data_IF_222361840044
#
_entry.id   IF_222361840044
#
_cell.length_a   1.000
_cell.length_b   1.000
_cell.length_c   1.000
_cell.angle_alpha   90.00
_cell.angle_beta   90.00
_cell.angle_gamma   90.00
#
_symmetry.space_group_name_H-M   'P 1'
#
loop_
_entity.id
_entity.type
_entity.pdbx_description
1 polymer ?
2 non-polymer ?
3 water ?
#
# COMPACT_ATOMS: atom_id res chain seq x y z
N UNK A 5 22.84 -2.72 3.56
CA UNK A 5 21.39 -2.35 3.67
C UNK A 5 20.89 -2.47 5.11
N UNK A 6 20.13 -1.46 5.55
CA UNK A 6 19.51 -1.46 6.89
C UNK A 6 18.18 -2.24 6.95
N UNK A 7 17.79 -2.64 8.16
CA UNK A 7 16.46 -3.20 8.44
C UNK A 7 15.78 -2.32 9.49
N UNK A 8 14.44 -2.15 9.47
CA UNK A 8 13.47 -2.85 8.61
C UNK A 8 13.11 -2.08 7.32
N UNK A 9 13.56 -0.83 7.23
CA UNK A 9 13.46 0.02 6.02
C UNK A 9 14.86 0.60 5.75
N UNK A 10 15.36 0.43 4.51
CA UNK A 10 16.64 1.05 4.10
C UNK A 10 16.43 2.37 3.34
N UNK A 11 17.27 3.37 3.61
CA UNK A 11 17.23 4.69 2.94
C UNK A 11 18.49 4.88 2.09
N UNK A 12 18.30 5.21 0.81
CA UNK A 12 19.38 5.60 -0.11
C UNK A 12 19.08 6.94 -0.79
N UNK A 13 19.93 7.94 -0.56
CA UNK A 13 19.75 9.28 -1.10
C UNK A 13 20.54 9.54 -2.39
N UNK A 14 20.48 10.79 -2.92
CA UNK A 14 21.11 11.19 -4.20
C UNK A 14 22.57 10.76 -4.40
N UNK A 15 23.39 10.82 -3.34
CA UNK A 15 24.81 10.42 -3.43
C UNK A 15 25.03 8.92 -3.70
N UNK A 16 24.01 8.11 -3.41
CA UNK A 16 24.04 6.66 -3.65
C UNK A 16 23.23 6.24 -4.88
N UNK A 17 22.16 6.98 -5.17
CA UNK A 17 21.30 6.68 -6.32
C UNK A 17 21.83 7.27 -7.64
N UNK A 18 22.62 8.35 -7.56
CA UNK A 18 23.14 9.05 -8.74
C UNK A 18 22.12 9.89 -9.49
N UNK A 19 21.11 10.38 -8.77
CA UNK A 19 20.04 11.21 -9.35
C UNK A 19 19.23 11.96 -8.30
N UNK A 20 18.24 12.79 -8.73
CA UNK A 20 17.39 13.56 -7.81
C UNK A 20 16.27 12.71 -7.18
N UNK A 21 16.69 11.58 -6.61
CA UNK A 21 15.80 10.51 -6.15
C UNK A 21 16.27 9.86 -4.82
N UNK A 22 15.31 9.58 -3.94
CA UNK A 22 15.52 8.74 -2.75
C UNK A 22 14.78 7.40 -2.88
N UNK A 23 15.46 6.30 -2.55
CA UNK A 23 14.87 4.93 -2.57
C UNK A 23 14.63 4.43 -1.14
N UNK A 24 13.37 4.11 -0.82
CA UNK A 24 12.98 3.49 0.46
C UNK A 24 12.66 2.01 0.23
N UNK A 25 13.46 1.10 0.78
CA UNK A 25 13.29 -0.34 0.53
C UNK A 25 12.74 -1.09 1.76
N UNK A 26 11.57 -1.69 1.60
CA UNK A 26 11.02 -2.60 2.64
C UNK A 26 11.91 -3.85 2.76
N UNK A 27 12.45 -4.12 3.95
CA UNK A 27 13.47 -5.18 4.18
C UNK A 27 13.28 -5.92 5.53
N UNK A 28 12.14 -6.61 5.62
CA UNK A 28 11.72 -7.35 6.83
C UNK A 28 11.42 -8.81 6.43
N UNK A 29 12.45 -9.59 6.00
CA UNK A 29 12.20 -10.95 5.47
C UNK A 29 11.55 -11.97 6.42
N UNK A 30 11.79 -11.84 7.73
CA UNK A 30 11.23 -12.77 8.74
C UNK A 30 9.70 -12.88 8.74
N UNK A 31 9.00 -11.80 8.37
CA UNK A 31 7.54 -11.83 8.29
C UNK A 31 6.96 -11.39 6.93
N UNK A 32 7.73 -11.58 5.85
CA UNK A 32 7.30 -11.22 4.49
C UNK A 32 6.90 -9.74 4.34
N UNK A 33 7.70 -8.85 4.93
CA UNK A 33 7.46 -7.40 4.87
C UNK A 33 6.11 -6.95 5.46
N UNK A 34 5.72 -7.58 6.57
CA UNK A 34 4.46 -7.23 7.26
C UNK A 34 4.50 -5.84 7.91
N UNK A 35 3.31 -5.25 8.08
CA UNK A 35 3.18 -3.89 8.64
C UNK A 35 3.25 -3.82 10.19
N UNK A 36 4.41 -4.12 10.74
CA UNK A 36 4.66 -4.02 12.19
C UNK A 36 4.75 -2.55 12.64
N UNK A 37 4.65 -2.29 13.96
CA UNK A 37 4.79 -0.92 14.50
C UNK A 37 6.11 -0.28 14.09
N UNK A 38 7.19 -1.06 14.23
CA UNK A 38 8.54 -0.60 13.89
C UNK A 38 8.71 -0.28 12.40
N UNK A 39 8.23 -1.16 11.53
CA UNK A 39 8.32 -0.89 10.07
C UNK A 39 7.55 0.38 9.68
N UNK A 40 6.34 0.54 10.23
CA UNK A 40 5.51 1.73 9.99
C UNK A 40 6.17 3.04 10.46
N UNK A 41 6.72 3.07 11.68
CA UNK A 41 7.49 4.24 12.17
C UNK A 41 8.69 4.60 11.28
N UNK A 42 9.43 3.57 10.85
CA UNK A 42 10.58 3.78 9.97
C UNK A 42 10.23 4.31 8.57
N UNK A 43 9.06 3.93 8.04
CA UNK A 43 8.56 4.53 6.78
C UNK A 43 8.18 6.02 6.92
N UNK A 44 7.48 6.38 8.00
CA UNK A 44 7.21 7.81 8.30
C UNK A 44 8.53 8.64 8.33
N UNK A 45 9.56 8.13 9.05
CA UNK A 45 10.82 8.87 9.17
C UNK A 45 11.55 8.97 7.82
N UNK A 46 11.50 7.88 7.03
CA UNK A 46 12.11 7.90 5.67
C UNK A 46 11.49 8.91 4.72
N UNK A 47 10.15 9.00 4.73
CA UNK A 47 9.45 10.02 3.94
C UNK A 47 9.80 11.44 4.38
N UNK A 48 9.97 11.65 5.68
CA UNK A 48 10.35 12.96 6.21
C UNK A 48 11.79 13.32 5.76
N UNK A 49 12.70 12.36 5.85
CA UNK A 49 14.11 12.59 5.45
C UNK A 49 14.21 12.95 3.96
N UNK A 50 13.45 12.25 3.10
CA UNK A 50 13.39 12.60 1.67
C UNK A 50 12.86 14.02 1.39
N UNK A 51 11.74 14.40 2.01
CA UNK A 51 11.15 15.74 1.80
C UNK A 51 12.07 16.90 2.26
N UNK A 52 12.86 16.63 3.31
CA UNK A 52 13.76 17.62 3.92
C UNK A 52 15.00 17.94 3.06
N UNK A 53 15.34 17.05 2.13
CA UNK A 53 16.52 17.22 1.27
C UNK A 53 16.13 17.95 -0.03
N UNK A 54 16.63 19.19 -0.25
CA UNK A 54 16.25 19.97 -1.45
C UNK A 54 16.68 19.34 -2.79
N UNK A 55 17.66 18.44 -2.76
CA UNK A 55 18.12 17.72 -3.97
C UNK A 55 17.18 16.57 -4.44
N UNK A 56 16.24 16.15 -3.59
CA UNK A 56 15.29 15.10 -3.93
C UNK A 56 14.01 15.66 -4.59
N UNK A 57 13.67 15.15 -5.78
CA UNK A 57 12.42 15.52 -6.48
C UNK A 57 11.38 14.37 -6.66
N UNK A 58 11.77 13.13 -6.31
CA UNK A 58 10.92 11.96 -6.44
C UNK A 58 11.39 10.84 -5.49
N UNK A 59 10.45 10.01 -4.99
CA UNK A 59 10.73 8.81 -4.17
C UNK A 59 10.33 7.50 -4.86
N UNK A 60 11.16 6.45 -4.76
CA UNK A 60 10.78 5.07 -5.15
C UNK A 60 10.57 4.20 -3.90
N UNK A 61 9.40 3.54 -3.80
CA UNK A 61 9.11 2.57 -2.73
C UNK A 61 9.31 1.15 -3.28
N UNK A 62 10.41 0.49 -2.86
CA UNK A 62 10.88 -0.82 -3.37
C UNK A 62 10.81 -1.91 -2.26
N UNK A 63 11.17 -3.16 -2.60
CA UNK A 63 11.18 -4.27 -1.61
C UNK A 63 12.28 -5.30 -1.90
N UNK A 64 12.72 -5.99 -0.84
CA UNK A 64 13.49 -7.24 -0.97
C UNK A 64 12.53 -8.43 -0.89
N UNK A 65 13.01 -9.61 -1.29
CA UNK A 65 12.23 -10.86 -1.21
C UNK A 65 11.11 -11.06 -2.23
N UNK A 66 10.40 -12.19 -2.12
CA UNK A 66 9.35 -12.59 -3.07
C UNK A 66 7.95 -12.03 -2.81
N UNK A 67 7.80 -11.30 -1.69
CA UNK A 67 6.53 -10.66 -1.30
C UNK A 67 6.77 -9.13 -1.12
N UNK A 68 5.97 -8.32 -1.82
CA UNK A 68 5.99 -6.84 -1.62
C UNK A 68 5.54 -6.49 -0.20
N UNK A 69 4.33 -6.95 0.17
CA UNK A 69 3.72 -6.77 1.51
C UNK A 69 2.46 -7.62 1.63
N UNK A 70 2.37 -8.43 2.69
CA UNK A 70 1.23 -9.34 2.85
C UNK A 70 0.22 -8.91 3.92
N UNK A 71 0.40 -7.71 4.46
CA UNK A 71 -0.59 -7.12 5.37
C UNK A 71 -0.10 -6.94 6.79
N UNK A 72 -1.03 -7.01 7.74
CA UNK A 72 -0.72 -6.78 9.16
C UNK A 72 0.11 -7.88 9.80
N UNK A 73 0.91 -7.47 10.80
CA UNK A 73 1.72 -8.37 11.61
C UNK A 73 0.82 -9.02 12.66
N UNK A 85 -9.86 -4.56 24.60
CA UNK A 85 -8.75 -5.51 24.62
C UNK A 85 -8.29 -5.81 23.20
N UNK A 86 -8.82 -6.89 22.61
CA UNK A 86 -8.60 -7.19 21.20
C UNK A 86 -9.20 -6.08 20.33
N UNK A 87 -10.33 -5.53 20.77
CA UNK A 87 -10.98 -4.41 20.08
C UNK A 87 -10.08 -3.16 20.03
N UNK A 88 -9.50 -2.82 21.18
CA UNK A 88 -8.64 -1.62 21.27
C UNK A 88 -7.41 -1.73 20.37
N UNK A 89 -6.76 -2.89 20.34
CA UNK A 89 -5.60 -3.13 19.49
C UNK A 89 -5.96 -3.09 17.99
N UNK A 90 -7.12 -3.67 17.64
CA UNK A 90 -7.60 -3.68 16.24
C UNK A 90 -7.98 -2.28 15.70
N UNK A 91 -8.68 -1.47 16.51
CA UNK A 91 -9.05 -0.10 16.08
C UNK A 91 -7.81 0.79 15.87
N UNK A 92 -6.81 0.67 16.75
CA UNK A 92 -5.55 1.41 16.61
C UNK A 92 -4.73 0.96 15.40
N UNK A 93 -4.71 -0.35 15.12
CA UNK A 93 -4.03 -0.87 13.92
C UNK A 93 -4.62 -0.25 12.62
N UNK A 94 -5.95 -0.16 12.58
CA UNK A 94 -6.64 0.46 11.44
C UNK A 94 -6.35 1.95 11.27
N UNK A 95 -6.40 2.71 12.39
CA UNK A 95 -6.04 4.15 12.36
C UNK A 95 -4.58 4.38 11.92
N UNK A 96 -3.67 3.54 12.38
CA UNK A 96 -2.26 3.58 11.99
C UNK A 96 -2.03 3.32 10.48
N UNK A 97 -2.80 2.39 9.89
CA UNK A 97 -2.79 2.17 8.45
C UNK A 97 -3.28 3.41 7.67
N UNK A 98 -4.39 4.01 8.09
CA UNK A 98 -4.89 5.25 7.47
C UNK A 98 -3.88 6.40 7.54
N UNK A 99 -3.20 6.57 8.68
CA UNK A 99 -2.21 7.64 8.82
C UNK A 99 -0.96 7.48 7.93
N UNK A 100 -0.55 6.24 7.70
CA UNK A 100 0.56 5.94 6.79
C UNK A 100 0.19 6.24 5.34
N UNK A 101 -0.98 5.77 4.92
CA UNK A 101 -1.49 6.11 3.58
C UNK A 101 -1.61 7.61 3.36
N UNK A 102 -2.15 8.31 4.36
CA UNK A 102 -2.31 9.78 4.29
C UNK A 102 -0.97 10.55 4.18
N UNK A 103 0.08 10.07 4.86
CA UNK A 103 1.43 10.67 4.76
C UNK A 103 1.98 10.60 3.32
N UNK A 104 1.77 9.46 2.65
CA UNK A 104 2.19 9.30 1.24
C UNK A 104 1.39 10.27 0.34
N UNK A 105 0.07 10.31 0.52
CA UNK A 105 -0.82 11.18 -0.29
C UNK A 105 -0.53 12.70 -0.10
N UNK A 106 -0.17 13.12 1.12
CA UNK A 106 0.07 14.55 1.45
C UNK A 106 1.46 15.08 1.01
N UNK A 107 2.40 14.19 0.72
CA UNK A 107 3.82 14.60 0.46
C UNK A 107 3.97 15.56 -0.75
N UNK A 108 4.89 16.53 -0.64
CA UNK A 108 5.30 17.38 -1.79
C UNK A 108 5.88 16.57 -2.95
N UNK A 109 6.36 15.36 -2.64
CA UNK A 109 7.08 14.48 -3.59
C UNK A 109 6.16 13.45 -4.27
N UNK A 110 6.25 13.32 -5.62
CA UNK A 110 5.69 12.12 -6.27
C UNK A 110 6.32 10.82 -5.70
N UNK A 111 5.49 9.81 -5.42
CA UNK A 111 5.93 8.48 -4.88
C UNK A 111 5.56 7.36 -5.86
N UNK A 112 6.57 6.58 -6.28
CA UNK A 112 6.44 5.51 -7.29
C UNK A 112 6.70 4.12 -6.67
N UNK A 113 5.71 3.21 -6.71
CA UNK A 113 5.92 1.83 -6.22
C UNK A 113 6.60 0.95 -7.28
N UNK A 114 7.58 0.16 -6.82
CA UNK A 114 8.29 -0.82 -7.66
C UNK A 114 8.05 -2.25 -7.12
N UNK A 115 7.09 -2.95 -7.75
CA UNK A 115 6.56 -4.24 -7.25
C UNK A 115 7.06 -5.40 -8.13
N UNK A 116 7.66 -6.44 -7.51
CA UNK A 116 7.90 -7.73 -8.25
C UNK A 116 7.71 -8.94 -7.31
N UNK A 117 6.47 -9.13 -6.86
CA UNK A 117 6.14 -10.14 -5.85
C UNK A 117 4.68 -10.08 -5.42
N UNK A 118 4.32 -10.86 -4.40
CA UNK A 118 2.93 -10.99 -3.95
C UNK A 118 2.44 -9.77 -3.14
N UNK A 119 1.18 -9.39 -3.38
CA UNK A 119 0.49 -8.30 -2.67
C UNK A 119 -0.84 -8.84 -2.04
N UNK A 120 -0.99 -8.71 -0.73
CA UNK A 120 -2.22 -9.15 -0.02
C UNK A 120 -2.62 -8.14 1.07
N UNK A 121 -3.92 -8.11 1.42
CA UNK A 121 -4.46 -7.34 2.56
C UNK A 121 -4.00 -5.87 2.62
N UNK A 122 -3.47 -5.42 3.76
CA UNK A 122 -2.97 -4.06 3.91
C UNK A 122 -1.98 -3.60 2.86
N UNK A 123 -1.23 -4.54 2.27
CA UNK A 123 -0.33 -4.22 1.15
C UNK A 123 -1.01 -3.45 0.00
N UNK A 124 -2.28 -3.77 -0.27
CA UNK A 124 -3.06 -3.08 -1.32
C UNK A 124 -3.18 -1.58 -1.04
N UNK A 125 -3.27 -1.21 0.25
CA UNK A 125 -3.39 0.19 0.65
C UNK A 125 -2.15 1.02 0.34
N UNK A 126 -0.96 0.43 0.51
CA UNK A 126 0.29 1.07 0.05
C UNK A 126 0.33 1.29 -1.46
N UNK A 127 -0.01 0.24 -2.23
CA UNK A 127 -0.06 0.34 -3.70
C UNK A 127 -1.04 1.45 -4.13
N UNK A 128 -2.25 1.45 -3.55
CA UNK A 128 -3.24 2.51 -3.83
C UNK A 128 -2.83 3.94 -3.51
N UNK A 129 -2.07 4.13 -2.42
CA UNK A 129 -1.63 5.48 -1.98
C UNK A 129 -0.57 6.11 -2.89
N UNK A 130 0.30 5.28 -3.50
CA UNK A 130 1.36 5.80 -4.40
C UNK A 130 0.74 6.54 -5.63
N UNK A 131 1.44 7.58 -6.14
CA UNK A 131 0.97 8.32 -7.32
C UNK A 131 1.07 7.50 -8.63
N UNK A 132 2.15 6.72 -8.75
CA UNK A 132 2.45 5.84 -9.91
C UNK A 132 2.86 4.47 -9.35
N UNK A 133 2.46 3.37 -10.03
CA UNK A 133 2.86 2.01 -9.60
C UNK A 133 3.19 1.12 -10.82
N UNK A 134 4.32 0.43 -10.75
CA UNK A 134 4.79 -0.51 -11.81
C UNK A 134 4.99 -1.93 -11.23
N UNK A 135 4.50 -2.95 -11.93
CA UNK A 135 4.69 -4.35 -11.47
C UNK A 135 5.26 -5.30 -12.53
N UNK A 136 6.20 -6.15 -12.07
CA UNK A 136 6.91 -7.11 -12.94
C UNK A 136 6.30 -8.52 -12.94
N UNK A 137 6.96 -9.48 -13.66
CA UNK A 137 6.37 -10.80 -13.98
C UNK A 137 6.19 -11.81 -12.82
N UNK A 138 6.78 -11.55 -11.65
CA UNK A 138 6.54 -12.39 -10.47
C UNK A 138 5.32 -11.97 -9.64
N UNK A 139 4.68 -10.88 -10.02
CA UNK A 139 3.63 -10.26 -9.18
C UNK A 139 2.31 -11.06 -9.15
N UNK A 140 1.63 -11.06 -8.00
CA UNK A 140 0.24 -11.57 -7.90
C UNK A 140 -0.58 -10.73 -6.91
N UNK A 141 -1.92 -10.72 -7.08
CA UNK A 141 -2.86 -9.91 -6.29
C UNK A 141 -4.13 -10.74 -5.95
N UNK A 142 -4.61 -10.71 -4.69
CA UNK A 142 -5.90 -11.36 -4.30
C UNK A 142 -6.53 -10.71 -3.05
N UNK A 143 -7.82 -10.40 -3.12
CA UNK A 143 -8.60 -9.82 -2.00
C UNK A 143 -9.48 -10.91 -1.39
N UNK A 144 -8.92 -11.71 -0.47
CA UNK A 144 -9.64 -12.86 0.11
C UNK A 144 -10.31 -12.60 1.46
N UNK A 145 -10.49 -11.32 1.82
CA UNK A 145 -11.10 -10.90 3.09
C UNK A 145 -12.43 -11.59 3.44
N UNK A 146 -13.37 -11.66 2.48
CA UNK A 146 -14.69 -12.27 2.74
C UNK A 146 -14.59 -13.76 3.09
N UNK A 147 -13.59 -14.45 2.53
CA UNK A 147 -13.35 -15.88 2.80
C UNK A 147 -12.93 -16.17 4.24
N UNK A 148 -12.43 -15.15 4.95
CA UNK A 148 -12.09 -15.30 6.37
C UNK A 148 -13.04 -14.51 7.31
N UNK A 149 -14.17 -14.06 6.77
CA UNK A 149 -15.20 -13.39 7.55
C UNK A 149 -15.13 -11.88 7.74
N UNK A 150 -14.25 -11.21 7.00
CA UNK A 150 -14.08 -9.74 7.13
C UNK A 150 -14.29 -9.02 5.78
N UNK A 151 -13.82 -7.76 5.68
CA UNK A 151 -13.99 -6.92 4.47
C UNK A 151 -12.77 -5.99 4.26
N UNK A 152 -12.51 -5.55 3.02
CA UNK A 152 -11.41 -4.60 2.76
C UNK A 152 -11.75 -3.12 3.13
N UNK A 153 -12.04 -2.86 4.41
CA UNK A 153 -12.55 -1.57 4.86
C UNK A 153 -11.58 -0.36 4.74
N UNK A 154 -10.51 -0.37 5.54
CA UNK A 154 -9.53 0.73 5.53
C UNK A 154 -8.87 0.96 4.17
N UNK A 155 -8.54 -0.12 3.45
CA UNK A 155 -7.86 0.03 2.15
C UNK A 155 -8.75 0.65 1.05
N UNK A 156 -10.07 0.65 1.26
CA UNK A 156 -11.05 1.32 0.37
C UNK A 156 -10.78 2.83 0.18
N UNK A 157 -10.13 3.45 1.17
CA UNK A 157 -9.76 4.88 1.12
C UNK A 157 -8.91 5.27 -0.12
N UNK A 158 -8.02 4.35 -0.54
CA UNK A 158 -7.20 4.54 -1.77
C UNK A 158 -7.60 3.65 -2.97
N UNK A 159 -8.25 2.50 -2.73
CA UNK A 159 -8.71 1.63 -3.85
C UNK A 159 -9.95 2.16 -4.59
N UNK A 160 -10.96 2.62 -3.86
CA UNK A 160 -12.21 3.04 -4.52
C UNK A 160 -12.11 4.28 -5.44
N UNK A 161 -11.23 5.26 -5.12
CA UNK A 161 -11.01 6.37 -6.10
C UNK A 161 -10.26 5.97 -7.39
N UNK A 162 -9.56 4.82 -7.42
CA UNK A 162 -8.67 4.47 -8.56
C UNK A 162 -9.08 3.23 -9.41
N UNK A 163 -9.78 2.27 -8.83
CA UNK A 163 -10.25 1.06 -9.56
C UNK A 163 -11.52 1.38 -10.34
N UNK A 164 -11.70 0.76 -11.51
CA UNK A 164 -13.04 0.84 -12.14
C UNK A 164 -14.14 0.28 -11.22
N UNK A 165 -15.36 0.83 -11.31
CA UNK A 165 -16.48 0.37 -10.48
C UNK A 165 -16.76 -1.15 -10.61
N UNK A 166 -16.85 -1.63 -11.85
CA UNK A 166 -17.11 -3.08 -12.09
C UNK A 166 -16.01 -3.98 -11.51
N UNK A 167 -14.74 -3.55 -11.62
CA UNK A 167 -13.62 -4.35 -11.07
C UNK A 167 -13.59 -4.41 -9.54
N UNK A 168 -13.84 -3.28 -8.86
CA UNK A 168 -13.89 -3.28 -7.39
C UNK A 168 -14.97 -4.26 -6.89
N UNK A 169 -16.18 -4.18 -7.48
CA UNK A 169 -17.28 -5.08 -7.08
C UNK A 169 -16.97 -6.57 -7.36
N UNK A 170 -16.41 -6.87 -8.52
CA UNK A 170 -16.03 -8.26 -8.84
C UNK A 170 -15.01 -8.82 -7.82
N UNK A 171 -13.86 -8.17 -7.71
CA UNK A 171 -12.72 -8.74 -6.96
C UNK A 171 -12.91 -8.72 -5.42
N UNK A 172 -13.64 -7.73 -4.89
CA UNK A 172 -14.10 -7.70 -3.46
C UNK A 172 -14.99 -8.93 -3.10
N UNK A 173 -15.81 -9.39 -4.05
CA UNK A 173 -16.82 -10.44 -3.78
C UNK A 173 -16.40 -11.87 -4.19
N UNK A 174 -15.58 -12.01 -5.24
CA UNK A 174 -15.11 -13.34 -5.70
C UNK A 174 -13.82 -13.86 -5.03
N UNK A 175 -12.96 -12.96 -4.56
CA UNK A 175 -11.65 -13.35 -4.01
C UNK A 175 -10.65 -13.94 -5.02
N UNK A 176 -10.90 -13.79 -6.32
CA UNK A 176 -10.02 -14.35 -7.37
C UNK A 176 -8.59 -13.76 -7.36
N UNK A 177 -7.60 -14.62 -7.63
CA UNK A 177 -6.22 -14.18 -7.85
C UNK A 177 -6.01 -13.68 -9.29
N UNK A 178 -5.23 -12.60 -9.44
CA UNK A 178 -4.92 -12.03 -10.77
C UNK A 178 -3.48 -11.50 -10.92
N UNK A 179 -3.06 -11.23 -12.17
CA UNK A 179 -1.67 -10.84 -12.50
C UNK A 179 -1.46 -9.33 -12.79
N UNK A 180 -0.23 -8.95 -13.16
CA UNK A 180 0.12 -7.54 -13.45
C UNK A 180 -0.66 -6.92 -14.63
N UNK A 181 -0.83 -7.67 -15.71
CA UNK A 181 -1.60 -7.22 -16.87
C UNK A 181 -3.06 -6.86 -16.49
N UNK A 182 -3.71 -7.73 -15.71
CA UNK A 182 -5.08 -7.46 -15.22
C UNK A 182 -5.09 -6.25 -14.26
N UNK A 183 -4.08 -6.14 -13.39
CA UNK A 183 -3.96 -5.00 -12.48
C UNK A 183 -3.87 -3.62 -13.24
N UNK A 184 -3.17 -3.59 -14.38
CA UNK A 184 -3.10 -2.41 -15.23
C UNK A 184 -4.47 -2.08 -15.84
N UNK A 185 -5.13 -3.10 -16.41
CA UNK A 185 -6.47 -2.95 -17.02
C UNK A 185 -7.52 -2.29 -16.09
N UNK A 186 -7.50 -2.66 -14.81
CA UNK A 186 -8.53 -2.23 -13.84
C UNK A 186 -8.20 -0.96 -13.02
N UNK A 187 -6.95 -0.47 -13.11
CA UNK A 187 -6.56 0.77 -12.40
C UNK A 187 -5.82 0.53 -11.09
N UNK A 188 -5.54 -0.73 -10.73
CA UNK A 188 -4.79 -1.01 -9.48
C UNK A 188 -3.31 -0.55 -9.57
N UNK A 189 -2.71 -0.73 -10.76
CA UNK A 189 -1.36 -0.19 -11.07
C UNK A 189 -1.40 0.67 -12.34
N UNK A 190 -0.32 1.43 -12.56
CA UNK A 190 -0.16 2.26 -13.77
C UNK A 190 0.26 1.44 -15.01
N UNK A 191 1.22 0.54 -14.82
CA UNK A 191 1.74 -0.29 -15.93
C UNK A 191 2.37 -1.60 -15.50
N UNK A 192 2.13 -2.62 -16.30
CA UNK A 192 2.87 -3.90 -16.23
C UNK A 192 4.16 -3.82 -17.06
N UNK A 193 5.28 -4.34 -16.54
CA UNK A 193 6.56 -4.32 -17.28
C UNK A 193 7.33 -5.63 -17.10
N UNK A 194 7.87 -6.19 -18.20
CA UNK A 194 8.76 -7.36 -18.11
C UNK A 194 10.12 -7.04 -17.46
N UNK A 195 10.67 -5.86 -17.75
CA UNK A 195 11.92 -5.35 -17.17
C UNK A 195 11.55 -4.19 -16.21
N UNK A 196 11.32 -4.52 -14.94
CA UNK A 196 10.98 -3.52 -13.91
C UNK A 196 12.00 -2.39 -13.74
N UNK A 197 13.29 -2.75 -13.67
CA UNK A 197 14.35 -1.75 -13.46
C UNK A 197 14.44 -0.70 -14.59
N UNK A 198 14.33 -1.16 -15.84
CA UNK A 198 14.33 -0.26 -16.99
C UNK A 198 13.14 0.72 -16.99
N UNK A 199 11.96 0.23 -16.62
CA UNK A 199 10.75 1.07 -16.58
C UNK A 199 10.82 2.15 -15.47
N UNK A 200 11.26 1.75 -14.28
CA UNK A 200 11.48 2.69 -13.16
C UNK A 200 12.52 3.76 -13.52
N UNK A 201 13.65 3.36 -14.12
CA UNK A 201 14.70 4.32 -14.50
C UNK A 201 14.16 5.39 -15.47
N UNK A 202 13.35 4.98 -16.44
CA UNK A 202 12.77 5.96 -17.39
C UNK A 202 11.78 6.92 -16.73
N UNK A 203 10.90 6.38 -15.87
CA UNK A 203 9.93 7.22 -15.13
C UNK A 203 10.60 8.24 -14.21
N UNK A 204 11.64 7.81 -13.49
CA UNK A 204 12.42 8.71 -12.61
C UNK A 204 13.11 9.86 -13.40
N UNK A 205 13.69 9.52 -14.57
CA UNK A 205 14.29 10.52 -15.47
C UNK A 205 13.26 11.58 -15.91
N UNK A 206 12.06 11.14 -16.33
CA UNK A 206 11.03 12.09 -16.79
C UNK A 206 10.41 12.97 -15.67
N UNK A 207 10.08 12.35 -14.54
CA UNK A 207 9.58 13.12 -13.37
C UNK A 207 10.62 14.15 -12.88
N UNK A 208 11.89 13.75 -12.83
CA UNK A 208 12.99 14.63 -12.38
C UNK A 208 13.24 15.89 -13.20
N UNK A 209 12.72 15.93 -14.42
CA UNK A 209 12.74 17.13 -15.28
C UNK A 209 11.85 18.28 -14.74
N UNK A 210 10.84 17.94 -13.91
CA UNK A 210 9.93 18.94 -13.32
C UNK A 210 10.56 19.73 -12.16
N UNK A 211 10.08 20.96 -11.97
CA UNK A 211 10.58 21.80 -10.86
C UNK A 211 9.95 21.38 -9.52
N UNK A 212 10.62 21.68 -8.37
CA UNK A 212 9.98 21.29 -7.10
C UNK A 212 8.57 21.87 -6.89
N UNK A 213 8.35 23.14 -7.23
CA UNK A 213 7.04 23.78 -7.12
C UNK A 213 6.02 23.20 -8.13
N UNK A 214 6.45 23.01 -9.37
CA UNK A 214 5.54 22.46 -10.41
C UNK A 214 5.05 21.06 -10.10
N UNK A 215 5.95 20.18 -9.65
CA UNK A 215 5.58 18.81 -9.24
C UNK A 215 4.64 18.78 -8.01
N UNK A 216 4.93 19.59 -6.98
CA UNK A 216 4.04 19.64 -5.81
C UNK A 216 2.61 20.12 -6.17
N UNK A 217 2.50 21.18 -6.99
CA UNK A 217 1.17 21.72 -7.35
C UNK A 217 0.40 20.80 -8.30
N UNK A 218 1.13 20.16 -9.22
CA UNK A 218 0.51 19.21 -10.17
C UNK A 218 -0.02 17.96 -9.41
N UNK A 219 0.76 17.42 -8.47
CA UNK A 219 0.29 16.32 -7.59
C UNK A 219 -0.99 16.71 -6.77
N UNK A 220 -0.96 17.88 -6.11
CA UNK A 220 -2.08 18.32 -5.28
C UNK A 220 -3.43 18.41 -6.04
N UNK A 221 -3.37 18.78 -7.32
CA UNK A 221 -4.62 18.77 -8.13
C UNK A 221 -5.29 17.37 -8.16
N UNK A 222 -4.45 16.32 -8.26
CA UNK A 222 -4.89 14.92 -8.38
C UNK A 222 -5.25 14.25 -7.03
N UNK A 223 -4.81 14.83 -5.90
CA UNK A 223 -5.05 14.24 -4.56
C UNK A 223 -6.18 14.88 -3.73
N UNK A 224 -6.70 16.03 -4.17
CA UNK A 224 -7.71 16.78 -3.42
C UNK A 224 -8.95 15.93 -3.08
N UNK A 225 -9.49 15.21 -4.08
CA UNK A 225 -10.67 14.35 -3.86
C UNK A 225 -10.41 13.17 -2.92
N UNK A 226 -9.22 12.59 -3.01
CA UNK A 226 -8.78 11.50 -2.11
C UNK A 226 -8.73 11.96 -0.64
N UNK A 227 -8.12 13.13 -0.38
CA UNK A 227 -8.03 13.64 0.99
C UNK A 227 -9.42 13.98 1.61
N UNK A 228 -10.36 14.41 0.77
CA UNK A 228 -11.75 14.66 1.21
C UNK A 228 -12.42 13.39 1.69
N UNK A 229 -12.15 12.26 1.02
CA UNK A 229 -12.68 10.94 1.40
C UNK A 229 -12.13 10.48 2.77
N UNK A 230 -10.83 10.66 3.00
CA UNK A 230 -10.21 10.42 4.33
C UNK A 230 -10.93 11.25 5.42
N UNK A 231 -11.14 12.55 5.18
CA UNK A 231 -11.83 13.42 6.14
C UNK A 231 -13.24 12.88 6.52
N UNK A 232 -14.01 12.45 5.52
CA UNK A 232 -15.37 11.93 5.74
C UNK A 232 -15.45 10.53 6.40
N UNK A 233 -14.56 9.61 6.01
CA UNK A 233 -14.75 8.15 6.17
C UNK A 233 -13.71 7.37 7.03
N UNK A 234 -12.52 7.93 7.28
CA UNK A 234 -11.46 7.16 7.97
C UNK A 234 -11.83 6.60 9.35
N UNK A 235 -12.44 7.45 10.19
CA UNK A 235 -12.82 6.99 11.54
C UNK A 235 -13.91 5.92 11.53
N UNK A 236 -14.98 6.12 10.75
CA UNK A 236 -16.04 5.13 10.58
C UNK A 236 -15.50 3.78 10.08
N UNK A 237 -14.59 3.82 9.10
CA UNK A 237 -13.98 2.60 8.56
C UNK A 237 -13.06 1.87 9.56
N UNK A 238 -12.34 2.63 10.40
CA UNK A 238 -11.51 2.03 11.47
C UNK A 238 -12.36 1.29 12.52
N UNK A 239 -13.49 1.88 12.92
CA UNK A 239 -14.44 1.22 13.86
C UNK A 239 -15.06 -0.05 13.25
N UNK A 240 -15.43 0.00 11.97
CA UNK A 240 -15.95 -1.19 11.26
C UNK A 240 -14.92 -2.33 11.22
N UNK A 241 -13.66 -2.01 10.88
CA UNK A 241 -12.56 -2.98 10.83
C UNK A 241 -12.44 -3.75 12.16
N UNK A 242 -12.47 -3.00 13.26
CA UNK A 242 -12.33 -3.60 14.60
C UNK A 242 -13.52 -4.48 15.02
N UNK A 243 -14.74 -4.03 14.74
CA UNK A 243 -15.94 -4.86 14.97
C UNK A 243 -15.87 -6.19 14.21
N UNK A 244 -15.46 -6.16 12.94
CA UNK A 244 -15.35 -7.40 12.18
C UNK A 244 -14.26 -8.33 12.75
N UNK A 245 -13.11 -7.76 13.13
CA UNK A 245 -11.98 -8.57 13.65
C UNK A 245 -12.35 -9.45 14.87
N UNK A 246 -13.15 -8.91 15.79
CA UNK A 246 -13.49 -9.62 17.04
C UNK A 246 -14.80 -10.45 16.96
N UNK A 247 -15.41 -10.51 15.78
CA UNK A 247 -16.68 -11.23 15.56
C UNK A 247 -16.53 -12.74 15.54
N UNK A 248 -17.67 -13.44 15.69
CA UNK A 248 -17.71 -14.92 15.64
C UNK A 248 -17.30 -15.52 14.29
N UNK A 249 -17.78 -14.94 13.19
CA UNK A 249 -17.43 -15.45 11.86
C UNK A 249 -15.97 -15.23 11.50
N UNK A 250 -15.37 -14.13 11.96
CA UNK A 250 -13.94 -13.89 11.78
C UNK A 250 -13.05 -14.89 12.55
N UNK A 251 -13.48 -15.27 13.76
CA UNK A 251 -12.76 -16.27 14.55
C UNK A 251 -12.72 -17.63 13.85
N UNK A 252 -13.89 -18.06 13.35
CA UNK A 252 -14.00 -19.33 12.61
C UNK A 252 -13.21 -19.30 11.30
N UNK A 253 -13.25 -18.15 10.61
CA UNK A 253 -12.51 -18.00 9.36
C UNK A 253 -11.01 -18.19 9.49
N UNK A 254 -10.42 -17.59 10.53
CA UNK A 254 -8.97 -17.70 10.71
C UNK A 254 -8.58 -19.09 11.22
N UNK A 255 -9.41 -19.67 12.08
CA UNK A 255 -9.17 -21.02 12.63
C UNK A 255 -9.19 -22.08 11.53
N UNK A 256 -10.13 -21.95 10.58
CA UNK A 256 -10.22 -22.86 9.44
C UNK A 256 -8.99 -22.78 8.54
N UNK A 257 -8.47 -21.57 8.34
CA UNK A 257 -7.28 -21.33 7.52
C UNK A 257 -6.03 -22.01 8.09
N UNK A 258 -5.80 -21.83 9.39
CA UNK A 258 -4.60 -22.35 10.06
C UNK A 258 -4.58 -23.88 10.15
N UNK A 259 -5.77 -24.49 10.14
CA UNK A 259 -5.90 -25.95 10.18
C UNK A 259 -5.99 -26.56 8.78
N UNK A 260 -6.20 -25.71 7.78
CA UNK A 260 -6.30 -26.08 6.36
C UNK A 260 -7.61 -26.80 6.00
N UNK A 261 -8.60 -26.71 6.89
CA UNK A 261 -9.94 -27.24 6.63
C UNK A 261 -10.83 -26.14 6.06
N UNK A 262 -12.00 -26.51 5.56
CA UNK A 262 -12.99 -25.52 5.10
C UNK A 262 -13.75 -24.92 6.29
N UNK A 263 -14.19 -23.64 6.19
CA UNK A 263 -14.95 -23.02 7.28
C UNK A 263 -16.37 -23.57 7.37
N UNK A 264 -16.98 -23.49 8.55
CA UNK A 264 -18.26 -24.17 8.77
C UNK A 264 -19.49 -23.68 7.97
N UNK A 265 -19.43 -22.46 7.43
CA UNK A 265 -20.53 -21.96 6.58
C UNK A 265 -20.63 -22.65 5.21
N UNK A 266 -19.57 -23.34 4.80
CA UNK A 266 -19.59 -24.11 3.55
C UNK A 266 -20.03 -25.56 3.82
X LIG B 1 -15.61 4.37 1.73
X LIG B 1 -14.84 5.51 1.30
X LIG B 1 -16.84 4.19 0.84
X LIG B 1 -17.55 3.04 1.31
#
# INVERSE_FOLDING_TARGET
GPGSMDALVDYAGPAATGGPVARLTLNSPHNRNALSTALVSQLHQGLRDASSDPAVRVVVLAHTGGTFCAGADLSEAGSGGSPSSAYDMAVERAREMAALMRAIVESRLPVIAAIDGHVRAGGFGLVGACDIAVAGPRSSFALTEARIGVAPAIISLTLLPKLSARAAARYYLTGEKFDARRAEEIGLITMAAEDLDAAIDQLVTDVGRGSPQGLAASKALTTAAVLERFDRDAERLAEESARLFVSDEAREGMLAFLEKRSPNWTS
EDO C1 O1 C2 O2
#
